data_IF_448430648832
#
_entry.id   IF_448430648832
#
_cell.length_a   1.000
_cell.length_b   1.000
_cell.length_c   1.000
_cell.angle_alpha   90.00
_cell.angle_beta   90.00
_cell.angle_gamma   90.00
#
_symmetry.space_group_name_H-M   'P 1'
#
loop_
_entity.id
_entity.type
_entity.pdbx_description
1 polymer ?
#
# COMPACT_ATOMS: atom_id res chain seq x y z
N UNK A 1 9.00 21.82 -3.59
CA UNK A 1 8.06 22.38 -4.54
C UNK A 1 7.08 21.27 -3.78
N UNK A 2 5.72 22.31 -4.12
CA UNK A 2 4.48 21.67 -3.59
C UNK A 2 4.74 20.43 -4.93
N UNK A 3 4.75 19.44 -4.29
CA UNK A 3 4.49 18.35 -5.50
C UNK A 3 3.19 18.09 -6.41
N UNK A 4 3.46 18.03 -7.19
CA UNK A 4 2.44 17.63 -8.31
C UNK A 4 1.12 16.98 -7.52
N UNK A 5 0.23 18.01 -7.03
CA UNK A 5 -1.04 17.42 -6.33
C UNK A 5 -1.92 16.31 -6.77
N UNK A 6 -2.04 15.01 -6.12
CA UNK A 6 -3.21 14.59 -6.52
C UNK A 6 -4.65 15.10 -6.87
N UNK A 7 -4.43 15.15 -8.28
CA UNK A 7 -5.54 16.42 -9.16
C UNK A 7 -6.76 15.62 -9.82
N UNK A 8 -6.54 14.34 -8.92
CA UNK A 8 -7.86 13.47 -9.69
C UNK A 8 -9.14 13.64 -8.47
N UNK A 9 -10.62 13.50 -8.86
CA UNK A 9 -11.89 13.30 -8.11
C UNK A 9 -11.17 12.02 -7.09
N UNK A 10 -11.73 12.86 -5.83
CA UNK A 10 -11.75 11.71 -5.15
C UNK A 10 -12.89 10.74 -4.46
N UNK A 11 -12.44 9.41 -5.02
CA UNK A 11 -13.44 8.63 -5.51
C UNK A 11 -13.79 7.47 -4.32
N UNK A 12 -15.32 6.65 -4.40
CA UNK A 12 -15.34 5.29 -3.30
C UNK A 12 -14.34 4.46 -4.24
N UNK A 13 -13.81 3.54 -3.76
CA UNK A 13 -13.33 2.53 -4.52
C UNK A 13 -14.47 1.04 -3.93
N UNK A 14 -14.27 1.05 -5.57
CA UNK A 14 -15.21 -0.59 -5.66
C UNK A 14 -14.84 -1.45 -6.10
N UNK A 15 -15.11 -2.99 -6.43
CA UNK A 15 -14.33 -4.30 -6.95
C UNK A 15 -13.21 -4.38 -6.33
N UNK A 16 -12.46 -3.99 -5.52
CA UNK A 16 -11.45 -4.58 -4.86
C UNK A 16 -10.44 -3.65 -5.50
N UNK A 17 -10.72 -2.19 -6.13
CA UNK A 17 -9.86 -1.89 -6.30
C UNK A 17 -10.24 -0.92 -8.06
N UNK A 18 -10.43 -2.05 -8.64
CA UNK A 18 -10.30 -2.14 -9.87
C UNK A 18 -12.01 -0.87 -10.63
N UNK A 19 -13.08 -0.69 -9.91
CA UNK A 19 -13.78 0.43 -10.30
C UNK A 19 -13.32 1.57 -9.19
N UNK A 20 -13.97 2.74 -9.71
CA UNK A 20 -14.02 3.69 -8.54
C UNK A 20 -15.40 4.61 -8.93
N UNK A 21 -16.51 4.95 -8.32
CA UNK A 21 -17.69 5.87 -7.93
C UNK A 21 -17.49 6.80 -7.09
N UNK A 22 -18.43 7.91 -7.86
CA UNK A 22 -18.73 9.31 -6.81
C UNK A 22 -19.78 8.75 -5.85
N UNK A 23 -20.78 7.63 -6.40
CA UNK A 23 -21.58 7.52 -4.89
C UNK A 23 -21.28 6.74 -4.29
N UNK A 24 -21.47 6.53 -3.22
CA UNK A 24 -21.18 5.74 -2.35
C UNK A 24 -21.95 3.79 -2.54
N UNK A 25 -21.14 3.41 -2.48
CA UNK A 25 -21.38 1.62 -2.59
C UNK A 25 -22.88 1.09 -1.38
N UNK A 26 -24.07 0.61 -1.95
CA UNK A 26 -24.96 0.29 -0.80
C UNK A 26 -24.87 -0.82 -0.34
N UNK A 27 -24.41 -0.58 1.18
CA UNK A 27 -24.43 -2.19 1.74
C UNK A 27 -24.68 -1.89 3.09
N UNK A 28 -25.02 -3.00 3.95
CA UNK A 28 -25.99 -2.97 5.22
C UNK A 28 -24.48 -2.85 6.12
N UNK A 29 -23.58 -1.77 6.45
CA UNK A 29 -22.82 -1.05 7.41
C UNK A 29 -22.80 -1.09 8.85
N UNK A 30 -22.36 -1.89 9.80
CA UNK A 30 -23.12 -2.18 11.20
C UNK A 30 -21.82 -1.00 12.38
N UNK A 31 -21.09 -0.42 11.29
CA UNK A 31 -20.43 0.69 12.08
C UNK A 31 -19.59 1.74 11.12
N UNK A 32 -18.29 1.64 10.77
CA UNK A 32 -17.62 2.42 9.83
C UNK A 32 -17.85 2.27 8.77
N UNK A 33 -18.09 3.60 7.90
CA UNK A 33 -18.45 3.49 6.38
C UNK A 33 -17.45 4.15 5.35
N UNK A 34 -16.88 3.62 4.27
CA UNK A 34 -16.06 3.91 3.44
C UNK A 34 -16.16 5.77 3.45
N UNK A 35 -15.11 6.00 2.78
CA UNK A 35 -14.60 7.65 2.55
C UNK A 35 -14.30 7.32 1.14
N UNK A 36 -14.38 8.86 0.63
CA UNK A 36 -13.42 8.78 -0.79
C UNK A 36 -12.35 8.97 -0.54
N UNK A 37 -11.57 8.29 -1.82
CA UNK A 37 -9.77 8.00 -1.52
C UNK A 37 -9.28 9.07 -2.57
N UNK A 38 -7.97 9.22 -2.67
CA UNK A 38 -7.22 9.64 -3.75
C UNK A 38 -6.99 9.02 -4.92
N UNK A 39 -6.49 9.77 -6.27
CA UNK A 39 -6.51 8.70 -7.28
C UNK A 39 -5.06 7.49 -7.03
N UNK A 40 -4.34 7.03 -7.40
CA UNK A 40 -3.63 5.76 -7.38
C UNK A 40 -1.76 6.91 -7.11
N UNK A 41 -1.31 6.50 -6.45
CA UNK A 41 0.08 7.12 -6.35
C UNK A 41 0.61 6.60 -7.56
N UNK A 42 1.67 7.10 -8.35
CA UNK A 42 2.47 6.46 -9.23
C UNK A 42 3.72 5.81 -8.48
N UNK A 43 4.06 5.18 -8.66
CA UNK A 43 5.74 4.49 -8.57
C UNK A 43 6.77 4.83 -9.40
N UNK A 44 7.76 5.85 -9.20
CA UNK A 44 8.80 5.52 -9.89
C UNK A 44 9.42 4.74 -11.20
N UNK A 45 9.71 5.02 -11.87
CA UNK A 45 10.75 3.83 -12.71
C UNK A 45 11.98 3.63 -11.67
N UNK A 46 12.57 1.78 -12.06
CA UNK A 46 13.33 1.33 -11.61
C UNK A 46 13.40 0.45 -10.27
N UNK A 47 12.21 0.90 -9.35
CA UNK A 47 11.75 -0.11 -8.35
C UNK A 47 11.12 -1.27 -8.83
N UNK A 48 12.30 -2.37 -7.96
CA UNK A 48 11.20 -3.70 -8.47
C UNK A 48 9.97 -4.02 -8.02
N UNK A 49 9.07 -4.04 -9.04
CA UNK A 49 7.52 -4.53 -8.85
C UNK A 49 7.45 -6.22 -8.38
N UNK A 50 6.37 -6.29 -7.42
CA UNK A 50 5.83 -7.60 -7.33
C UNK A 50 5.03 -7.90 -8.88
N UNK A 51 4.58 -9.70 -8.93
CA UNK A 51 3.84 -10.12 -9.88
C UNK A 51 2.93 -9.43 -10.04
N UNK A 52 2.14 -9.35 -8.66
CA UNK A 52 1.06 -8.61 -8.97
C UNK A 52 0.68 -7.58 -8.85
N UNK A 53 1.69 -6.74 -9.39
CA UNK A 53 1.42 -4.99 -9.01
C UNK A 53 0.62 -4.51 -10.19
N UNK A 54 0.16 -5.08 -11.32
CA UNK A 54 -0.54 -4.87 -12.61
C UNK A 54 -1.96 -5.16 -12.71
N UNK A 55 -2.17 -6.78 -12.39
CA UNK A 55 -2.85 -7.37 -12.43
C UNK A 55 -3.63 -7.68 -11.32
N UNK A 56 -3.16 -7.26 -9.87
CA UNK A 56 -3.40 -7.63 -9.02
C UNK A 56 -3.58 -9.05 -8.74
N UNK A 57 -2.91 -9.87 -9.72
CA UNK A 57 -3.21 -11.50 -9.24
C UNK A 57 -1.64 -12.02 -8.35
N UNK A 58 -1.82 -12.57 -7.65
CA UNK A 58 -0.15 -12.96 -6.74
C UNK A 58 0.10 -14.05 -7.03
N UNK A 59 0.20 -14.64 -8.64
CA UNK A 59 0.46 -16.06 -8.74
C UNK A 59 1.77 -16.82 -8.46
N UNK A 60 2.46 -16.11 -8.17
CA UNK A 60 3.90 -16.63 -7.66
C UNK A 60 3.52 -17.50 -6.32
N UNK A 61 2.30 -16.49 -5.28
CA UNK A 61 2.51 -17.01 -4.27
C UNK A 61 0.65 -18.02 -4.12
N UNK A 62 0.42 -18.16 -5.02
CA UNK A 62 -0.75 -18.99 -5.25
C UNK A 62 -0.49 -20.53 -5.54
N UNK A 63 0.85 -20.43 -6.67
CA UNK A 63 1.54 -21.54 -7.21
C UNK A 63 2.50 -22.15 -5.95
N UNK A 64 2.65 -21.82 -4.91
CA UNK A 64 3.91 -21.49 -3.91
C UNK A 64 3.56 -22.56 -3.29
N UNK A 65 4.67 -23.69 -2.82
CA UNK A 65 4.45 -24.79 -1.64
C UNK A 65 4.88 -24.63 -0.30
N UNK A 66 5.56 -22.76 -0.19
CA UNK A 66 5.77 -22.65 0.94
C UNK A 66 4.59 -22.83 2.03
N UNK A 67 3.20 -22.52 1.36
CA UNK A 67 2.05 -22.62 2.43
C UNK A 67 2.31 -23.97 3.25
N UNK A 68 2.70 -24.91 2.98
CA UNK A 68 2.69 -26.44 3.18
C UNK A 68 4.16 -26.61 4.00
N UNK A 69 5.36 -26.01 2.93
CA UNK A 69 6.77 -26.51 3.12
C UNK A 69 7.45 -24.88 3.80
N UNK A 70 7.65 -24.58 4.91
CA UNK A 70 8.25 -22.74 5.00
C UNK A 70 9.29 -22.90 4.39
N UNK A 71 9.60 -22.29 3.67
CA UNK A 71 11.10 -22.03 3.10
C UNK A 71 12.34 -21.69 4.11
N UNK A 72 13.55 -22.43 4.02
CA UNK A 72 14.88 -21.98 5.20
C UNK A 72 15.62 -21.22 4.18
N UNK A 73 15.71 -19.96 4.92
CA UNK A 73 16.40 -18.96 4.22
C UNK A 73 17.40 -18.99 4.38
N UNK A 74 18.11 -18.36 3.38
CA UNK A 74 19.58 -18.63 3.30
C UNK A 74 20.62 -17.09 3.93
N UNK A 75 21.84 -17.46 4.08
CA UNK A 75 21.77 -15.67 5.07
C UNK A 75 22.32 -14.93 4.45
N UNK A 76 22.06 -14.30 3.03
CA UNK A 76 21.87 -13.56 2.21
C UNK A 76 20.37 -13.11 1.77
N UNK A 77 19.43 -14.08 2.43
CA UNK A 77 18.00 -13.82 1.85
C UNK A 77 17.76 -13.30 3.80
N UNK A 78 18.03 -13.73 4.28
CA UNK A 78 17.56 -13.86 5.93
C UNK A 78 18.58 -12.10 6.13
N UNK A 79 19.59 -11.57 5.36
CA UNK A 79 20.18 -10.54 5.33
C UNK A 79 19.05 -9.34 5.17
N UNK A 80 18.67 -9.68 3.66
CA UNK A 80 17.83 -9.20 3.23
C UNK A 80 16.22 -8.93 3.95
N UNK A 81 15.89 -9.68 4.39
CA UNK A 81 14.66 -9.66 5.05
C UNK A 81 14.87 -8.41 6.18
N UNK A 82 16.10 -8.55 7.12
CA UNK A 82 16.51 -7.76 7.86
C UNK A 82 16.52 -6.69 7.87
N UNK A 83 16.99 -6.13 6.51
CA UNK A 83 17.08 -4.75 5.75
C UNK A 83 15.62 -4.27 5.66
N UNK A 84 14.76 -4.88 4.86
CA UNK A 84 12.88 -5.00 4.54
C UNK A 84 12.19 -4.34 5.62
N UNK A 85 12.01 -5.41 6.65
CA UNK A 85 12.20 -5.43 8.55
C UNK A 85 12.63 -3.81 9.08
N UNK A 86 13.53 -3.83 8.92
CA UNK A 86 14.51 -2.41 9.76
C UNK A 86 13.47 -0.90 8.72
N UNK A 87 13.89 -1.30 6.97
CA UNK A 87 13.02 -0.02 6.65
C UNK A 87 11.02 0.20 7.19
N UNK A 88 10.94 -1.07 7.19
CA UNK A 88 9.22 -1.43 7.84
C UNK A 88 9.14 -0.84 8.87
N UNK A 89 9.91 -0.76 10.17
CA UNK A 89 9.95 -0.22 10.90
C UNK A 89 9.63 1.48 11.25
N UNK A 90 10.79 2.21 10.55
CA UNK A 90 11.27 3.47 9.51
C UNK A 90 9.82 4.28 9.29
N UNK A 91 9.36 3.86 8.35
CA UNK A 91 7.60 3.72 7.58
C UNK A 91 6.98 3.86 8.89
N UNK A 92 6.68 3.03 9.58
CA UNK A 92 5.73 3.08 10.78
C UNK A 92 6.12 3.99 11.46
N UNK A 93 7.11 4.24 11.75
CA UNK A 93 7.75 5.81 12.92
C UNK A 93 7.12 6.68 12.23
N UNK A 94 7.56 6.66 11.07
CA UNK A 94 6.90 8.32 10.22
C UNK A 94 5.44 8.21 10.06
N UNK A 95 4.86 7.05 9.89
CA UNK A 95 3.15 7.02 9.63
C UNK A 95 2.46 7.28 11.49
N UNK A 96 3.51 6.89 12.46
CA UNK A 96 3.08 6.87 13.77
C UNK A 96 3.02 8.66 14.15
N UNK A 97 4.43 9.45 13.55
CA UNK A 97 4.29 10.90 13.55
C UNK A 97 3.16 11.84 13.69
N UNK A 98 2.29 10.88 12.80
CA UNK A 98 1.59 12.15 11.88
C UNK A 98 0.31 11.87 12.60
N UNK A 99 -0.19 10.44 13.23
CA UNK A 99 -1.28 10.77 13.92
C UNK A 99 -2.04 11.37 14.58
N UNK A 100 -2.88 12.09 14.34
CA UNK A 100 -3.64 13.20 15.59
C UNK A 100 -5.31 13.22 14.74
N UNK A 101 -6.18 13.47 15.84
CA UNK A 101 -7.83 13.70 15.12
C UNK A 101 -7.25 15.15 14.17
N UNK A 102 -8.35 14.54 13.06
CA UNK A 102 -8.42 15.43 11.67
C UNK A 102 -7.17 15.48 10.66
N UNK A 103 -6.86 14.48 10.86
CA UNK A 103 -5.39 13.47 9.92
C UNK A 103 -6.42 12.53 9.33
N UNK A 104 -6.30 12.24 7.94
CA UNK A 104 -7.38 11.21 6.99
C UNK A 104 -6.32 9.81 7.11
N UNK A 105 -6.80 8.76 7.02
CA UNK A 105 -5.95 7.43 6.71
C UNK A 105 -5.23 7.96 5.37
N UNK A 106 -6.01 8.68 4.30
CA UNK A 106 -5.55 8.66 2.78
C UNK A 106 -4.17 9.98 3.22
N UNK A 107 -4.08 10.66 3.98
CA UNK A 107 -3.10 11.87 4.39
C UNK A 107 -2.01 10.47 4.89
N UNK A 108 -1.80 9.47 5.88
CA UNK A 108 -1.32 8.73 6.20
C UNK A 108 -0.58 7.72 5.37
N UNK A 109 -1.44 7.46 4.75
CA UNK A 109 -0.81 6.54 3.26
C UNK A 109 -0.03 7.41 2.74
N UNK A 110 -0.16 8.67 2.42
CA UNK A 110 0.64 9.29 1.48
C UNK A 110 1.99 9.27 2.07
N UNK A 111 2.02 9.24 3.17
CA UNK A 111 3.56 9.38 4.16
C UNK A 111 4.22 8.31 3.63
N UNK A 112 3.42 7.03 4.46
CA UNK A 112 4.00 5.59 4.10
C UNK A 112 4.75 5.63 3.02
N UNK A 113 3.72 6.08 1.44
CA UNK A 113 3.65 6.00 0.31
C UNK A 113 5.28 6.58 -0.02
N UNK A 114 5.43 8.05 -0.21
CA UNK A 114 6.66 8.76 -0.26
C UNK A 114 7.90 8.16 0.79
N UNK A 115 8.00 7.87 1.89
CA UNK A 115 8.77 7.11 2.82
C UNK A 115 9.00 5.60 1.64
N UNK A 116 8.47 5.11 1.54
CA UNK A 116 8.43 3.67 1.46
C UNK A 116 9.65 3.44 -0.11
N UNK A 117 8.96 4.88 -0.90
CA UNK A 117 9.50 5.03 -2.70
C UNK A 117 10.88 5.52 -2.35
N UNK A 118 10.94 6.35 -0.66
CA UNK A 118 12.49 6.87 -0.30
C UNK A 118 13.27 6.01 -0.28
N UNK A 119 13.11 4.95 0.84
CA UNK A 119 13.48 3.51 1.41
C UNK A 119 14.26 2.89 0.47
N UNK A 120 13.89 2.85 -1.26
CA UNK A 120 14.03 1.47 -2.42
C UNK A 120 13.55 0.43 -2.21
#
# INVERSE_FOLDING_TARGET
>A
TPSVADSGPWLYVLDHGEARSSTRPGFNYHGLRPSRVSPDRPLPDGIKRPDYYVGGDPYAERTSTAKNTPPVLSAQQAEAMRRACRLGREILDAAHAIVKPGVTTDEIDRVVHDVTVEGG
#
